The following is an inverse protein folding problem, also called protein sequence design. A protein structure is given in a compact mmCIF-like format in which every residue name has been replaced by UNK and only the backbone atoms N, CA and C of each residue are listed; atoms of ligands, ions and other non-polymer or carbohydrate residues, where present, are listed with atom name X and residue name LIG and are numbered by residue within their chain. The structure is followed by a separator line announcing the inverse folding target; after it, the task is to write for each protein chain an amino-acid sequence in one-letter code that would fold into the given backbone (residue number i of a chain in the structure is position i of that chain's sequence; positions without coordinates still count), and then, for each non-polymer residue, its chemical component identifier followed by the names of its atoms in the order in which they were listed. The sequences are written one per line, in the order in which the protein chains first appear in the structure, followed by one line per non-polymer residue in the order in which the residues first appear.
data_IF_426685429302
#
_entry.id   IF_426685429302
#
_cell.length_a   1.000
_cell.length_b   1.000
_cell.length_c   1.000
_cell.angle_alpha   90.00
_cell.angle_beta   90.00
_cell.angle_gamma   90.00
#
_symmetry.space_group_name_H-M   'P 1'
#
loop_
_entity.id
_entity.type
_entity.pdbx_description
1 polymer ?
#
# COMPACT_ATOMS: atom_id res chain seq x y z
N UNK A 1 85.03 -33.93 39.90
CA UNK A 1 85.43 -33.54 39.25
C UNK A 1 83.85 -33.98 38.37
N UNK A 2 82.98 -33.28 37.88
CA UNK A 2 81.38 -33.51 37.44
C UNK A 2 81.45 -34.52 36.38
N UNK A 3 80.31 -35.71 36.47
CA UNK A 3 80.01 -36.52 35.78
C UNK A 3 78.76 -36.29 34.87
N UNK A 4 79.11 -35.76 33.29
CA UNK A 4 77.45 -35.88 32.23
C UNK A 4 77.68 -37.42 32.53
N UNK A 5 76.52 -37.64 32.30
CA UNK A 5 75.59 -38.98 31.89
C UNK A 5 74.61 -38.43 31.32
N UNK A 6 74.00 -38.67 29.80
CA UNK A 6 72.92 -38.65 29.24
C UNK A 6 71.93 -40.06 29.49
N UNK A 7 70.46 -39.33 29.26
CA UNK A 7 69.25 -40.71 29.00
C UNK A 7 68.52 -39.82 29.04
N UNK A 8 68.01 -40.59 27.50
CA UNK A 8 66.70 -39.61 27.04
C UNK A 8 65.83 -39.98 27.23
N UNK A 9 64.46 -38.56 27.69
CA UNK A 9 62.86 -38.98 28.22
C UNK A 9 62.00 -39.93 27.13
N UNK A 10 61.18 -40.76 27.82
CA UNK A 10 60.00 -41.65 27.37
C UNK A 10 58.83 -40.93 27.75
N UNK A 11 57.93 -41.15 26.49
CA UNK A 11 57.01 -40.44 26.10
C UNK A 11 55.67 -40.99 26.94
N UNK A 12 54.88 -40.58 27.88
CA UNK A 12 53.67 -41.15 28.54
C UNK A 12 52.58 -40.06 27.98
N UNK A 13 51.34 -40.68 26.84
CA UNK A 13 50.34 -40.11 26.69
C UNK A 13 49.53 -39.49 27.26
N UNK A 14 49.27 -38.41 27.62
CA UNK A 14 48.28 -37.63 28.29
C UNK A 14 46.93 -37.95 27.93
N UNK A 15 46.09 -38.41 28.84
CA UNK A 15 44.94 -38.76 28.17
C UNK A 15 44.16 -37.63 28.89
N UNK A 16 44.17 -36.34 28.27
CA UNK A 16 43.17 -35.41 29.06
C UNK A 16 41.59 -35.31 28.31
N UNK A 17 41.23 -35.87 29.75
CA UNK A 17 39.52 -35.57 30.01
C UNK A 17 39.15 -34.02 29.12
N UNK A 18 38.59 -34.01 28.01
CA UNK A 18 38.03 -32.68 27.21
C UNK A 18 36.37 -32.65 27.38
N UNK A 19 36.10 -32.13 29.11
CA UNK A 19 34.95 -32.05 29.46
C UNK A 19 34.36 -30.66 28.24
N UNK A 20 34.38 -31.03 27.04
CA UNK A 20 33.13 -30.38 26.49
C UNK A 20 31.71 -30.03 27.12
N UNK A 21 31.96 -28.66 28.23
CA UNK A 21 30.51 -27.89 28.09
C UNK A 21 29.85 -27.76 26.94
N UNK A 22 28.77 -28.42 26.60
CA UNK A 22 27.39 -28.28 25.29
C UNK A 22 26.88 -27.31 26.51
N UNK A 23 27.55 -25.90 26.59
CA UNK A 23 26.58 -24.95 26.16
C UNK A 23 25.75 -25.08 25.10
N UNK A 24 25.02 -25.36 25.24
CA UNK A 24 23.52 -25.22 23.95
C UNK A 24 23.46 -23.76 24.09
N UNK A 25 23.68 -23.11 22.89
CA UNK A 25 23.58 -22.22 22.20
C UNK A 25 21.67 -22.28 21.95
N UNK A 26 21.15 -22.60 23.13
CA UNK A 26 19.79 -21.52 23.01
C UNK A 26 19.67 -20.21 22.00
N UNK A 27 19.57 -20.61 20.91
CA UNK A 27 19.51 -18.90 20.12
C UNK A 27 18.06 -18.01 21.31
N UNK A 28 18.37 -17.32 21.83
CA UNK A 28 17.68 -16.31 22.37
C UNK A 28 16.53 -15.99 21.45
N UNK A 29 15.82 -16.70 21.16
CA UNK A 29 14.33 -16.46 20.80
C UNK A 29 13.53 -15.23 21.45
N UNK A 30 14.10 -13.97 21.26
CA UNK A 30 13.86 -12.59 21.89
C UNK A 30 12.39 -12.60 21.50
N UNK A 31 12.05 -12.98 22.47
CA UNK A 31 10.72 -12.86 23.08
C UNK A 31 9.68 -11.43 23.01
N UNK A 32 9.57 -10.58 21.50
CA UNK A 32 9.38 -9.62 21.50
C UNK A 32 8.09 -9.02 22.04
N UNK A 33 7.91 -7.70 23.09
CA UNK A 33 6.65 -7.79 23.51
C UNK A 33 5.82 -6.75 23.28
N UNK A 34 4.47 -6.94 23.08
CA UNK A 34 3.69 -6.37 22.06
C UNK A 34 3.82 -4.60 22.12
N UNK A 35 4.64 -4.28 23.26
CA UNK A 35 5.27 -3.10 23.47
C UNK A 35 6.57 -2.22 22.47
N UNK A 36 7.41 -3.74 22.30
CA UNK A 36 8.23 -3.22 21.35
C UNK A 36 7.88 -3.62 20.19
N UNK A 37 7.03 -4.31 19.98
CA UNK A 37 6.33 -4.75 18.34
C UNK A 37 5.72 -3.41 17.19
N UNK A 38 4.50 -2.89 18.76
CA UNK A 38 3.78 -1.39 18.47
C UNK A 38 4.81 -0.56 18.27
N UNK A 39 5.79 -0.37 19.01
CA UNK A 39 6.74 0.67 18.83
C UNK A 39 7.65 0.76 17.81
N UNK A 40 7.66 -0.53 17.17
CA UNK A 40 8.34 -1.12 15.65
C UNK A 40 7.26 -0.69 14.64
N UNK A 41 6.58 -1.22 14.54
CA UNK A 41 5.49 -1.48 13.52
C UNK A 41 4.46 -0.62 13.15
N UNK A 42 3.78 -0.26 14.42
CA UNK A 42 2.66 0.81 14.20
C UNK A 42 2.60 2.12 14.83
N UNK A 43 3.77 2.30 16.07
CA UNK A 43 3.84 3.88 16.55
C UNK A 43 4.24 5.09 15.70
N UNK A 44 4.89 4.92 14.74
CA UNK A 44 5.25 5.45 13.86
C UNK A 44 3.68 6.35 13.14
N UNK A 45 2.94 5.20 12.51
CA UNK A 45 1.84 5.74 11.97
C UNK A 45 0.47 6.65 13.02
N UNK A 46 0.36 5.60 13.83
CA UNK A 46 -0.68 5.31 15.00
C UNK A 46 -0.25 6.29 16.39
N UNK A 47 0.98 6.71 16.18
CA UNK A 47 1.26 7.43 17.55
C UNK A 47 1.68 6.44 19.15
N UNK A 48 2.84 6.69 19.65
CA UNK A 48 3.15 6.40 20.85
C UNK A 48 2.13 5.85 21.69
N UNK A 49 0.84 6.73 21.92
CA UNK A 49 -0.41 6.77 22.89
C UNK A 49 -1.69 6.26 21.80
N UNK A 50 -1.44 5.73 20.34
CA UNK A 50 -2.55 4.97 20.25
C UNK A 50 -3.06 6.17 19.39
N UNK A 51 -3.06 7.26 19.32
CA UNK A 51 -4.38 8.93 19.00
C UNK A 51 -4.41 8.81 17.56
N UNK A 52 -3.13 8.31 16.92
CA UNK A 52 -3.60 7.90 15.58
C UNK A 52 -2.52 9.18 14.83
N UNK A 53 -2.04 10.37 15.82
CA UNK A 53 -1.19 11.19 15.39
C UNK A 53 0.72 10.77 15.53
N UNK A 54 1.23 9.48 15.08
CA UNK A 54 2.06 9.37 14.87
C UNK A 54 3.09 10.33 13.92
N UNK A 55 4.13 10.56 14.04
CA UNK A 55 4.99 11.27 13.17
C UNK A 55 4.91 10.90 11.44
N UNK A 56 4.75 9.76 11.17
CA UNK A 56 4.85 9.93 9.82
C UNK A 56 2.70 10.08 9.41
N UNK A 57 2.23 10.45 10.69
CA UNK A 57 0.51 10.58 10.32
C UNK A 57 -0.18 11.52 9.39
N UNK A 58 0.78 12.90 8.87
CA UNK A 58 0.90 13.51 8.05
C UNK A 58 0.99 13.50 6.89
N UNK A 59 1.89 12.42 6.73
CA UNK A 59 2.26 11.76 5.35
C UNK A 59 1.15 10.53 4.71
N UNK A 60 0.54 10.15 5.48
CA UNK A 60 -0.65 9.02 4.55
C UNK A 60 -2.29 9.21 5.05
N UNK A 61 -2.68 9.35 4.39
CA UNK A 61 -4.36 9.23 3.91
C UNK A 61 -5.11 8.08 3.30
N UNK A 62 -6.48 7.46 3.90
CA UNK A 62 -6.92 8.09 4.74
C UNK A 62 -5.85 8.62 6.38
N UNK A 63 -6.41 9.01 7.38
CA UNK A 63 -5.10 9.09 8.47
C UNK A 63 -6.01 7.91 9.38
N UNK A 64 -4.40 7.65 9.96
CA UNK A 64 -4.14 6.10 10.77
C UNK A 64 -5.53 6.60 11.50
N UNK A 65 -5.96 5.25 11.82
CA UNK A 65 -6.91 5.02 13.26
C UNK A 65 -6.64 5.84 14.54
N UNK A 66 -7.18 6.34 15.19
CA UNK A 66 -7.13 6.64 16.27
C UNK A 66 -8.00 5.39 17.37
N UNK A 67 -7.10 4.83 18.49
CA UNK A 67 -7.74 3.69 18.78
C UNK A 67 -8.42 4.30 20.18
N UNK A 68 -7.93 5.73 20.80
CA UNK A 68 -8.35 6.48 21.89
C UNK A 68 -9.93 6.59 21.93
N UNK A 69 -10.56 5.94 20.73
CA UNK A 69 -11.62 6.54 20.92
C UNK A 69 -12.69 5.84 20.46
N UNK A 70 -12.00 4.51 20.60
CA UNK A 70 -12.46 3.00 20.60
C UNK A 70 -13.25 2.73 19.46
N UNK A 71 -13.46 3.14 18.21
CA UNK A 71 -14.07 3.54 17.34
C UNK A 71 -13.57 2.77 16.00
N UNK A 72 -13.95 1.17 15.80
CA UNK A 72 -13.09 0.75 14.27
C UNK A 72 -14.14 0.31 13.71
N UNK A 73 -13.65 0.48 12.11
CA UNK A 73 -14.51 0.85 10.74
C UNK A 73 -14.92 -0.38 10.67
N UNK A 74 -14.00 -1.77 10.41
CA UNK A 74 -13.89 -2.91 10.22
C UNK A 74 -14.33 -3.69 11.70
N UNK A 75 -15.13 -3.94 11.74
CA UNK A 75 -16.02 -5.25 12.27
C UNK A 75 -17.03 -6.27 12.10
N UNK A 76 -17.13 -7.14 12.73
CA UNK A 76 -18.15 -8.53 12.74
C UNK A 76 -19.30 -7.89 13.44
N UNK A 77 -19.36 -7.13 14.60
CA UNK A 77 -20.73 -7.11 15.58
C UNK A 77 -21.29 -5.58 15.37
N UNK A 78 -22.41 -5.65 16.08
CA UNK A 78 -23.65 -3.97 15.62
C UNK A 78 -22.87 -3.19 16.18
N UNK A 79 -23.50 -2.18 15.78
CA UNK A 79 -23.34 -0.36 16.07
C UNK A 79 -23.12 -0.41 17.35
N UNK A 80 -22.31 0.42 17.36
CA UNK A 80 -21.94 0.52 19.25
C UNK A 80 -21.01 -0.50 19.78
N UNK A 81 -20.89 -1.76 19.25
CA UNK A 81 -20.03 -2.89 20.31
C UNK A 81 -18.80 -2.65 19.62
N UNK A 82 -17.50 -2.63 20.66
CA UNK A 82 -16.31 -2.84 19.77
C UNK A 82 -16.03 -4.12 19.17
N UNK A 83 -14.96 -4.52 18.17
CA UNK A 83 -14.58 -5.48 17.21
C UNK A 83 -13.87 -6.28 18.33
N UNK A 84 -14.47 -8.32 17.71
CA UNK A 84 -13.67 -8.77 18.36
C UNK A 84 -12.60 -9.05 18.21
N UNK A 85 -11.91 -9.52 18.85
CA UNK A 85 -10.29 -10.38 18.75
C UNK A 85 -9.98 -10.61 16.91
N UNK A 86 -10.69 -11.54 16.75
CA UNK A 86 -10.56 -12.08 15.23
C UNK A 86 -11.25 -11.03 14.27
N UNK A 87 -11.90 -10.06 14.35
CA UNK A 87 -11.49 -8.75 13.48
C UNK A 87 -10.24 -7.63 13.62
N UNK A 88 -9.95 -7.41 14.68
CA UNK A 88 -8.40 -7.47 14.93
C UNK A 88 -7.43 -8.03 14.15
N UNK A 89 -7.31 -9.34 14.56
CA UNK A 89 -6.50 -9.88 13.84
C UNK A 89 -6.39 -10.21 12.58
N UNK A 90 -7.88 -10.09 11.71
CA UNK A 90 -7.78 -10.06 10.31
C UNK A 90 -7.46 -8.72 9.81
N UNK A 91 -8.12 -7.22 10.75
CA UNK A 91 -7.18 -6.47 10.24
C UNK A 91 -5.72 -6.22 9.96
N UNK A 92 -5.31 -6.64 11.72
CA UNK A 92 -3.73 -6.55 11.28
C UNK A 92 -2.74 -7.57 10.25
N UNK A 93 -3.14 -8.69 10.12
CA UNK A 93 -3.41 -9.95 9.37
C UNK A 93 -2.55 -9.23 7.81
N UNK A 94 -4.22 -9.00 7.49
CA UNK A 94 -3.98 -8.16 6.13
C UNK A 94 -3.78 -7.36 5.89
N UNK A 95 -3.77 -6.40 6.58
CA UNK A 95 -3.39 -5.01 6.57
C UNK A 95 -5.15 -4.27 5.94
N UNK A 96 -5.00 -2.83 5.63
CA UNK A 96 -6.26 -2.51 4.80
C UNK A 96 -6.15 -1.66 3.48
N UNK A 97 -6.68 -2.95 2.43
CA UNK A 97 -6.53 -2.58 1.18
C UNK A 97 -6.87 -0.83 0.51
N UNK A 98 -5.96 -0.20 0.33
CA UNK A 98 -6.21 1.22 -0.43
C UNK A 98 -5.66 1.84 0.80
N UNK A 99 -5.13 1.60 1.92
CA UNK A 99 -4.63 2.74 2.70
C UNK A 99 -3.39 2.63 3.03
N UNK A 100 -1.84 3.14 3.76
CA UNK A 100 -0.79 3.10 4.18
C UNK A 100 -0.76 1.92 5.10
N UNK A 101 -1.61 0.86 5.49
CA UNK A 101 -1.89 0.07 6.66
C UNK A 101 -1.68 -1.07 5.78
N UNK A 102 -0.15 -1.85 6.12
CA UNK A 102 0.41 -2.90 5.31
C UNK A 102 -0.56 -3.92 6.16
N UNK A 103 -0.20 -5.16 5.24
CA UNK A 103 -0.15 -6.51 5.86
C UNK A 103 1.20 -7.17 6.82
N UNK A 104 0.80 -7.35 8.38
CA UNK A 104 1.65 -7.79 8.86
C UNK A 104 1.26 -9.35 9.08
N UNK A 105 0.94 -10.05 7.64
CA UNK A 105 0.91 -11.38 7.90
C UNK A 105 2.39 -12.85 8.30
N UNK A 106 3.34 -11.81 7.90
CA UNK A 106 4.78 -12.12 8.73
C UNK A 106 4.94 -12.41 10.13
N UNK A 107 3.94 -11.59 10.91
CA UNK A 107 4.12 -11.86 12.14
C UNK A 107 3.70 -13.39 12.43
N UNK A 108 3.82 -13.99 13.48
CA UNK A 108 3.71 -15.17 14.45
C UNK A 108 2.36 -14.37 15.23
N UNK A 109 1.28 -15.37 15.13
CA UNK A 109 -0.06 -15.32 15.80
C UNK A 109 0.04 -14.64 17.15
N UNK A 110 0.91 -15.64 18.01
CA UNK A 110 1.07 -14.81 19.99
C UNK A 110 1.56 -13.01 19.61
N UNK A 111 2.40 -12.38 18.51
CA UNK A 111 3.31 -11.45 18.47
C UNK A 111 1.73 -10.33 17.86
N UNK A 112 1.02 -11.11 16.82
CA UNK A 112 -0.15 -10.47 16.89
C UNK A 112 -1.08 -10.59 17.57
N UNK A 113 -1.53 -11.27 18.49
CA UNK A 113 -2.11 -11.18 19.79
C UNK A 113 -1.91 -10.34 20.85
N UNK A 114 -0.33 -10.14 21.10
CA UNK A 114 0.33 -8.89 21.85
C UNK A 114 -0.10 -7.44 21.27
N UNK A 115 0.11 -7.37 20.37
CA UNK A 115 -0.14 -6.01 19.38
C UNK A 115 -1.78 -5.78 19.57
N UNK A 116 -3.05 -6.64 19.44
CA UNK A 116 -4.26 -6.79 19.90
C UNK A 116 -4.34 -5.96 21.52
N UNK A 117 -3.50 -7.01 22.19
CA UNK A 117 -3.58 -6.00 23.97
C UNK A 117 -3.17 -5.03 24.31
N UNK A 118 -1.91 -4.35 23.38
CA UNK A 118 -1.79 -2.74 23.39
C UNK A 118 -2.81 -2.23 22.30
N UNK A 119 -3.58 -2.71 21.34
CA UNK A 119 -4.95 -1.44 20.78
C UNK A 119 -6.04 -1.71 21.82
N UNK A 120 -6.30 -2.68 22.17
CA UNK A 120 -7.35 -3.11 23.48
C UNK A 120 -6.92 -1.73 24.59
N UNK A 121 -5.40 -1.77 25.17
CA UNK A 121 -5.20 -1.03 25.87
C UNK A 121 -5.47 0.31 25.96
N UNK A 122 -5.00 0.84 24.69
CA UNK A 122 -5.59 2.35 24.09
C UNK A 122 -6.94 2.59 24.08
N UNK A 123 -7.29 1.74 23.86
CA UNK A 123 -9.05 1.98 23.75
C UNK A 123 -9.99 1.97 24.76
N UNK A 124 -9.68 1.06 25.39
CA UNK A 124 -10.36 1.14 26.84
C UNK A 124 -11.39 0.06 26.67
N UNK A 125 -11.61 -0.68 25.17
CA UNK A 125 -12.62 -1.66 24.75
C UNK A 125 -12.61 -3.13 26.11
N UNK A 126 -13.55 -3.42 25.86
CA UNK A 126 -13.78 -5.00 26.88
C UNK A 126 -14.81 -6.01 25.61
N UNK A 127 -14.32 -6.97 24.69
CA UNK A 127 -14.62 -7.37 23.68
C UNK A 127 -15.04 -9.00 24.47
N UNK A 128 -14.91 -9.51 25.23
CA UNK A 128 -15.36 -10.69 25.93
C UNK A 128 -16.06 -11.45 25.72
N UNK A 129 -17.24 -10.49 26.11
CA UNK A 129 -18.53 -11.34 25.37
C UNK A 129 -19.47 -10.77 24.13
N UNK A 130 -18.66 -10.29 23.55
CA UNK A 130 -19.36 -9.21 22.01
C UNK A 130 -19.56 -10.30 21.02
N UNK A 131 -20.57 -10.83 20.30
CA UNK A 131 -20.85 -11.79 19.38
C UNK A 131 -20.82 -11.38 18.01
N UNK A 132 -20.56 -11.87 16.76
CA UNK A 132 -20.52 -11.45 15.90
C UNK A 132 -21.85 -11.04 15.04
N UNK A 133 -22.12 -10.29 14.57
CA UNK A 133 -23.83 -10.62 13.48
C UNK A 133 -23.81 -11.83 12.58
N UNK A 134 -25.28 -12.14 13.80
CA UNK A 134 -25.73 -13.60 12.49
C UNK A 134 -25.79 -13.25 11.43
N UNK A 135 -25.21 -13.87 10.53
CA UNK A 135 -25.34 -13.35 8.76
C UNK A 135 -26.82 -14.53 8.52
N UNK A 136 -27.75 -13.91 7.80
CA UNK A 136 -28.88 -15.25 7.04
C UNK A 136 -28.31 -15.75 5.66
N UNK A 137 -28.52 -17.05 5.67
CA UNK A 137 -28.56 -17.49 4.56
C UNK A 137 -28.81 -16.65 3.05
N UNK A 138 -27.44 -16.78 2.57
CA UNK A 138 -27.61 -15.67 1.24
C UNK A 138 -29.05 -15.97 0.21
N UNK A 139 -29.67 -15.26 -0.06
CA UNK A 139 -30.84 -15.06 -1.05
C UNK A 139 -30.26 -14.90 -2.40
N UNK A 140 -30.45 -16.32 -3.62
CA UNK A 140 -29.60 -16.30 -4.58
C UNK A 140 -29.75 -15.30 -5.50
N UNK A 141 -29.05 -14.80 -6.35
CA UNK A 141 -28.69 -13.93 -7.20
C UNK A 141 -30.38 -14.02 -8.40
N UNK A 142 -30.65 -13.01 -8.83
CA UNK A 142 -32.09 -12.93 -9.56
C UNK A 142 -31.81 -11.66 -10.01
N UNK A 143 -32.52 -11.18 -11.75
CA UNK A 143 -32.41 -9.98 -12.17
C UNK A 143 -33.32 -9.21 -11.08
N UNK A 144 -34.30 -10.06 -10.40
CA UNK A 144 -35.91 -9.10 -9.28
C UNK A 144 -34.91 -8.67 -8.36
N UNK A 145 -33.84 -9.28 -7.34
CA UNK A 145 -33.28 -8.83 -6.49
C UNK A 145 -32.03 -7.61 -7.08
N UNK A 146 -31.52 -8.29 -8.13
CA UNK A 146 -30.77 -6.65 -8.40
C UNK A 146 -31.67 -5.51 -9.05
N UNK A 147 -32.75 -5.82 -9.33
CA UNK A 147 -34.04 -4.92 -9.23
C UNK A 147 -34.17 -4.01 -8.20
N UNK A 148 -34.72 -5.03 -7.35
CA UNK A 148 -34.78 -4.44 -5.44
C UNK A 148 -33.94 -4.11 -4.94
N UNK A 149 -32.26 -4.53 -5.23
CA UNK A 149 -31.28 -3.91 -4.28
C UNK A 149 -30.61 -2.34 -4.79
N UNK A 150 -30.83 -1.85 -6.68
CA UNK A 150 -30.70 -1.36 -7.45
C UNK A 150 -32.04 -0.25 -6.37
N UNK A 151 -33.05 -0.36 -6.09
CA UNK A 151 -34.03 0.47 -5.76
C UNK A 151 -33.72 0.68 -3.76
N UNK A 152 -33.15 -0.11 -3.37
CA UNK A 152 -32.79 0.11 -2.02
C UNK A 152 -31.81 0.65 -1.94
N UNK A 153 -30.78 0.77 -2.85
CA UNK A 153 -29.35 1.84 -2.91
C UNK A 153 -29.99 3.00 -2.91
N UNK A 154 -30.92 3.45 -4.01
CA UNK A 154 -31.38 4.97 -4.33
C UNK A 154 -31.81 5.19 -2.95
N UNK A 155 -33.28 4.72 -1.90
CA UNK A 155 -33.69 4.81 -1.42
C UNK A 155 -33.56 5.42 -0.17
N UNK A 156 -32.46 4.79 0.06
CA UNK A 156 -31.16 4.71 1.66
C UNK A 156 -30.13 5.76 0.96
N UNK A 157 -30.11 6.31 0.12
CA UNK A 157 -29.81 7.46 -0.11
C UNK A 157 -28.21 7.08 -0.14
N UNK A 158 -27.94 5.48 -0.67
CA UNK A 158 -26.22 5.41 -1.12
C UNK A 158 -25.27 6.18 -1.93
N UNK A 159 -26.30 6.37 -3.41
CA UNK A 159 -26.19 6.71 -3.94
C UNK A 159 -25.72 8.50 -3.76
N UNK A 160 -26.18 9.47 -2.71
CA UNK A 160 -25.59 10.27 -2.48
C UNK A 160 -24.01 10.42 -1.95
N UNK A 161 -23.76 9.54 -1.54
CA UNK A 161 -22.20 9.61 -1.17
C UNK A 161 -21.84 8.65 -2.19
N UNK A 162 -21.93 7.49 -2.58
CA UNK A 162 -21.07 6.68 -3.81
C UNK A 162 -21.56 7.09 -5.39
N UNK A 163 -22.26 8.03 -5.27
CA UNK A 163 -22.71 7.81 -6.94
C UNK A 163 -23.46 6.89 -7.46
N UNK A 164 -24.14 7.06 -8.20
CA UNK A 164 -25.29 6.19 -8.98
C UNK A 164 -24.52 4.92 -9.25
N UNK A 165 -23.23 5.05 -9.58
CA UNK A 165 -22.86 3.61 -10.76
C UNK A 165 -21.75 3.62 -9.62
N UNK A 166 -21.35 4.00 -7.75
CA UNK A 166 -19.97 3.38 -7.42
C UNK A 166 -19.15 3.87 -7.15
N UNK A 167 -18.73 4.96 -7.89
CA UNK A 167 -17.67 5.47 -7.91
C UNK A 167 -17.14 6.89 -7.15
N UNK A 168 -17.98 6.72 -6.02
CA UNK A 168 -17.48 8.06 -5.16
C UNK A 168 -17.56 9.18 -5.25
N UNK A 169 -18.64 9.34 -6.49
CA UNK A 169 -19.20 10.91 -7.01
C UNK A 169 -20.32 11.69 -7.00
N UNK A 170 -20.72 10.94 -5.60
CA UNK A 170 -21.91 11.41 -5.41
C UNK A 170 -21.83 12.96 -4.99
N UNK A 171 -23.09 13.96 -5.17
CA UNK A 171 -23.20 15.13 -4.56
C UNK A 171 -22.82 15.59 -3.38
N UNK A 172 -22.72 13.88 -2.40
CA UNK A 172 -22.07 14.87 -1.35
C UNK A 172 -20.56 14.43 -0.74
N UNK A 173 -20.00 13.42 -1.69
CA UNK A 173 -18.82 12.54 -1.50
C UNK A 173 -17.93 13.71 -0.88
N UNK A 174 -17.74 14.71 -1.41
CA UNK A 174 -16.34 15.94 -1.33
C UNK A 174 -16.74 16.77 0.33
N UNK A 175 -17.58 16.22 0.55
CA UNK A 175 -18.08 16.98 1.89
C UNK A 175 -18.32 16.15 3.05
N UNK A 176 -17.87 14.48 3.08
CA UNK A 176 -18.35 14.14 3.80
C UNK A 176 -17.00 14.15 4.82
N UNK A 177 -16.97 14.04 6.40
CA UNK A 177 -16.12 13.97 7.03
C UNK A 177 -16.10 12.67 8.07
N UNK A 178 -15.12 12.31 8.92
CA UNK A 178 -15.09 11.44 10.02
C UNK A 178 -15.36 12.20 11.17
N UNK A 179 -15.56 11.49 12.02
CA UNK A 179 -15.28 11.93 13.50
C UNK A 179 -14.48 12.97 14.29
N UNK A 180 -13.37 12.71 13.61
CA UNK A 180 -11.91 13.98 14.26
C UNK A 180 -12.28 14.91 12.90
N UNK A 181 -12.69 15.01 12.21
CA UNK A 181 -13.77 16.22 10.98
C UNK A 181 -12.17 16.75 9.87
N UNK A 182 -11.51 15.26 9.66
CA UNK A 182 -11.07 14.83 8.31
C UNK A 182 -11.57 14.25 7.15
N UNK A 183 -11.51 15.12 6.54
CA UNK A 183 -12.16 14.53 4.88
C UNK A 183 -12.12 12.90 5.00
N UNK A 184 -13.33 12.36 4.23
CA UNK A 184 -13.92 10.97 3.98
C UNK A 184 -14.12 10.99 2.98
N UNK A 185 -14.00 11.03 1.59
CA UNK A 185 -14.08 10.69 0.21
C UNK A 185 -14.63 9.03 0.28
N UNK A 186 -15.47 8.74 -0.11
CA UNK A 186 -16.19 7.20 -0.62
C UNK A 186 -14.86 6.69 -1.54
N UNK A 187 -14.84 5.84 -1.66
CA UNK A 187 -13.59 4.83 -2.76
C UNK A 187 -14.70 4.33 -4.06
N UNK A 188 -14.16 4.66 -4.92
CA UNK A 188 -14.51 3.60 -6.04
C UNK A 188 -14.41 2.47 -5.74
N UNK A 189 -15.18 1.77 -5.28
CA UNK A 189 -15.69 0.84 -5.31
C UNK A 189 -15.73 -0.51 -6.40
N UNK A 190 -15.98 0.06 -8.08
CA UNK A 190 -16.26 -0.72 -9.11
C UNK A 190 -15.06 -1.64 -8.98
N UNK A 191 -14.05 -1.26 -8.76
CA UNK A 191 -12.40 -2.32 -8.85
C UNK A 191 -12.91 -3.40 -7.99
N UNK A 192 -13.97 -3.71 -6.80
CA UNK A 192 -14.04 -4.69 -6.32
C UNK A 192 -12.94 -4.92 -5.24
N UNK A 193 -12.31 -3.75 -5.17
CA UNK A 193 -11.51 -3.94 -3.42
C UNK A 193 -12.20 -2.86 -2.72
N UNK A 194 -12.85 -3.68 -1.25
CA UNK A 194 -13.02 -2.92 -0.26
C UNK A 194 -12.50 -2.53 1.04
N UNK A 195 -12.12 -1.92 1.58
CA UNK A 195 -11.38 -1.89 2.93
C UNK A 195 -11.95 -2.80 4.46
N UNK A 196 -12.52 -2.95 3.96
CA UNK A 196 -13.43 -4.44 4.85
C UNK A 196 -13.39 -5.97 4.98
N UNK A 197 -12.91 -6.05 3.41
CA UNK A 197 -12.96 -7.42 2.71
C UNK A 197 -13.85 -7.58 1.10
N UNK A 198 -13.68 -8.23 -0.04
CA UNK A 198 -14.33 -8.05 -1.10
C UNK A 198 -15.46 -9.06 -1.07
N UNK A 199 -15.60 -10.00 -0.42
CA UNK A 199 -16.72 -11.53 0.09
C UNK A 199 -17.86 -10.77 -0.10
N UNK A 200 -19.25 -10.89 -0.74
CA UNK A 200 -20.29 -10.91 0.11
C UNK A 200 -20.61 -11.05 1.52
N UNK A 201 -20.16 -11.54 2.33
CA UNK A 201 -20.25 -11.67 3.52
C UNK A 201 -19.85 -10.49 4.04
N UNK A 202 -18.58 -9.68 3.79
CA UNK A 202 -18.06 -8.92 4.23
C UNK A 202 -18.67 -7.49 4.52
N UNK A 203 -19.15 -7.56 2.73
CA UNK A 203 -20.04 -6.15 2.33
C UNK A 203 -21.30 -6.21 3.33
N UNK A 204 -21.91 -7.69 3.44
CA UNK A 204 -23.04 -7.49 4.17
C UNK A 204 -23.09 -7.20 5.39
N UNK A 205 -21.87 -7.59 6.43
CA UNK A 205 -21.34 -6.57 7.80
C UNK A 205 -21.08 -4.97 7.70
N UNK A 206 -20.41 -4.97 6.42
CA UNK A 206 -20.54 -3.82 6.44
C UNK A 206 -21.88 -2.44 5.94
N UNK A 207 -22.86 -2.95 5.77
CA UNK A 207 -24.07 -2.66 6.19
C UNK A 207 -24.93 -3.05 6.78
N UNK A 208 -24.81 -4.16 7.61
CA UNK A 208 -25.82 -4.29 8.64
C UNK A 208 -25.03 -3.26 9.99
N UNK A 209 -23.79 -3.88 9.89
CA UNK A 209 -22.74 -3.30 10.99
C UNK A 209 -22.40 -1.78 11.27
N UNK A 210 -22.50 -1.22 10.08
CA UNK A 210 -22.09 0.01 9.94
C UNK A 210 -20.68 0.21 9.81
N UNK A 211 -20.35 1.27 9.65
CA UNK A 211 -18.28 2.29 9.65
C UNK A 211 -18.26 3.01 10.96
N UNK A 212 -17.89 2.55 12.55
CA UNK A 212 -17.86 3.51 13.08
C UNK A 212 -16.82 4.75 12.78
N UNK A 213 -16.69 5.88 13.47
CA UNK A 213 -16.32 6.59 12.86
C UNK A 213 -16.60 7.72 11.59
N UNK A 214 -17.18 7.04 11.15
CA UNK A 214 -17.58 7.49 9.55
C UNK A 214 -19.13 7.67 9.45
N UNK A 215 -19.53 8.68 8.29
CA UNK A 215 -20.59 8.79 7.71
C UNK A 215 -21.29 7.86 6.91
N UNK A 216 -20.81 6.46 6.95
CA UNK A 216 -21.35 5.18 6.55
C UNK A 216 -22.32 4.47 7.74
N UNK A 217 -23.04 5.03 7.79
CA UNK A 217 -24.43 4.25 9.30
C UNK A 217 -24.13 2.76 8.64
N UNK A 218 -25.26 2.43 9.80
CA UNK A 218 -25.37 0.71 9.66
C UNK A 218 -26.77 1.16 9.63
N UNK A 219 -27.22 0.05 8.37
CA UNK A 219 -28.53 -0.27 7.60
C UNK A 219 -28.81 -1.97 8.33
N UNK A 220 -29.05 -2.20 9.77
CA UNK A 220 -29.47 -3.15 9.95
C UNK A 220 -30.91 -3.07 10.24
N UNK A 221 -31.84 -2.43 9.67
CA UNK A 221 -33.16 -1.67 9.85
C UNK A 221 -33.86 -1.36 8.62
N UNK A 222 -33.16 -1.99 7.23
CA UNK A 222 -33.69 -1.22 5.73
C UNK A 222 -35.19 -1.36 6.02
N UNK A 223 -35.46 -2.77 6.63
CA UNK A 223 -37.27 -2.73 5.97
C UNK A 223 -38.28 -1.31 6.70
N UNK A 224 -37.42 -1.29 8.15
CA UNK A 224 -38.31 0.21 8.85
C UNK A 224 -37.82 1.15 8.01
N UNK A 225 -36.68 1.63 7.64
CA UNK A 225 -36.53 2.87 6.96
C UNK A 225 -36.87 2.93 5.74
N UNK A 226 -37.50 1.80 5.21
CA UNK A 226 -38.24 1.49 3.52
C UNK A 226 -39.65 0.98 3.89
N UNK A 227 -40.19 1.43 5.00
CA UNK A 227 -41.67 0.83 5.11
C UNK A 227 -42.09 -0.57 4.67
N UNK A 228 -41.07 -1.14 4.93
CA UNK A 228 -41.27 -2.77 3.93
C UNK A 228 -41.51 -3.69 5.62
N UNK A 229 -42.28 -4.87 5.62
CA UNK A 229 -42.39 -5.88 6.31
C UNK A 229 -41.20 -6.66 7.28
N UNK A 230 -41.00 -6.09 8.69
CA UNK A 230 -40.08 -6.96 8.98
C UNK A 230 -39.16 -8.37 8.69
N UNK A 231 -40.05 -9.08 8.11
CA UNK A 231 -39.58 -10.30 7.57
C UNK A 231 -39.17 -10.28 6.10
N UNK A 232 -38.69 -9.25 5.32
CA UNK A 232 -37.98 -8.68 4.38
C UNK A 232 -36.67 -8.31 4.89
N UNK A 233 -36.39 -8.14 5.89
CA UNK A 233 -34.91 -7.02 6.78
C UNK A 233 -33.98 -7.94 5.58
N UNK A 234 -33.48 -9.64 5.76
CA UNK A 234 -32.58 -9.95 5.13
C UNK A 234 -32.38 -9.86 3.49
N UNK A 235 -33.66 -9.83 3.02
CA UNK A 235 -34.20 -10.09 1.25
C UNK A 235 -33.53 -8.85 1.16
N UNK A 236 -33.95 -7.39 1.79
CA UNK A 236 -33.65 -6.16 1.50
C UNK A 236 -31.61 -6.18 1.94
N UNK A 237 -30.60 -6.14 2.62
CA UNK A 237 -29.90 -6.37 2.70
C UNK A 237 -29.03 -7.41 1.79
N UNK A 238 -29.52 -8.54 1.60
CA UNK A 238 -28.82 -9.36 0.51
C UNK A 238 -29.21 -8.69 -1.05
N UNK A 239 -30.17 -8.16 -1.24
CA UNK A 239 -30.61 -7.45 -2.32
C UNK A 239 -29.51 -6.23 -2.69
N UNK A 240 -29.50 -5.39 -1.69
CA UNK A 240 -28.13 -4.17 -1.85
C UNK A 240 -26.71 -5.07 -1.75
N UNK A 241 -26.53 -5.67 -1.14
CA UNK A 241 -24.98 -6.79 -1.16
C UNK A 241 -25.05 -7.25 -2.99
N UNK A 242 -26.03 -7.72 -3.34
CA UNK A 242 -25.77 -7.72 -5.00
C UNK A 242 -26.00 -7.35 -6.09
N UNK A 243 -26.64 -6.13 -5.22
CA UNK A 243 -26.37 -4.72 -6.60
C UNK A 243 -24.82 -3.98 -6.22
N UNK A 244 -24.42 -4.33 -5.42
CA UNK A 244 -23.00 -3.16 -4.96
C UNK A 244 -22.08 -4.43 -5.55
N UNK A 245 -22.54 -5.59 -5.52
CA UNK A 245 -21.05 -6.55 -6.32
C UNK A 245 -21.68 -6.53 -7.97
N UNK A 246 -22.82 -5.69 -8.38
CA UNK A 246 -23.37 -6.11 -10.05
C UNK A 246 -22.62 -4.79 -10.35
N UNK A 247 -22.12 -3.97 -9.40
CA UNK A 247 -21.47 -2.46 -9.80
C UNK A 247 -19.86 -2.53 -10.70
N UNK A 248 -19.76 -3.87 -9.89
CA UNK A 248 -17.99 -3.98 -9.65
C UNK A 248 -17.58 -4.21 -11.49
N UNK A 249 -16.61 -3.76 -11.37
CA UNK A 249 -15.90 -4.05 -13.59
C UNK A 249 -15.60 -5.35 -13.73
N UNK A 250 -16.59 -6.10 -14.31
CA UNK A 250 -16.13 -7.54 -14.52
C UNK A 250 -14.37 -7.83 -14.60
N UNK A 251 -13.91 -9.20 -13.89
CA UNK A 251 -12.54 -9.44 -14.04
C UNK A 251 -12.56 -10.64 -15.09
N UNK A 252 -11.78 -9.85 -15.70
CA UNK A 252 -11.20 -10.49 -17.39
C UNK A 252 -10.40 -12.03 -16.69
N UNK A 253 -10.47 -13.25 -17.25
CA UNK A 253 -9.32 -14.36 -16.81
C UNK A 253 -8.17 -13.88 -16.84
N UNK A 254 -7.51 -13.19 -17.84
CA UNK A 254 -6.33 -12.61 -17.95
C UNK A 254 -6.00 -11.08 -17.47
N UNK A 255 -6.89 -10.70 -16.99
CA UNK A 255 -6.55 -9.27 -16.73
C UNK A 255 -7.51 -8.58 -15.47
N UNK A 256 -6.55 -7.54 -14.53
CA UNK A 256 -7.51 -7.01 -13.53
C UNK A 256 -7.08 -8.23 -12.22
N UNK A 257 -6.18 -9.25 -12.62
CA UNK A 257 -6.43 -10.09 -11.80
C UNK A 257 -5.50 -9.57 -9.95
N UNK A 258 -6.38 -9.73 -8.92
CA UNK A 258 -5.81 -9.25 -7.54
C UNK A 258 -4.31 -10.13 -7.31
N UNK A 259 -3.58 -9.76 -6.82
CA UNK A 259 -2.39 -10.46 -6.96
C UNK A 259 -2.46 -11.40 -5.75
N UNK A 260 -3.08 -12.93 -5.31
CA UNK A 260 -3.13 -13.35 -3.97
C UNK A 260 -1.75 -13.53 -3.54
N UNK A 261 -1.49 -13.34 -2.16
CA UNK A 261 -0.19 -13.41 -1.14
C UNK A 261 0.74 -12.20 -2.00
N UNK A 262 0.23 -11.10 -2.71
CA UNK A 262 1.07 -9.98 -3.06
C UNK A 262 2.16 -10.78 -4.16
N UNK A 263 1.66 -11.93 -4.62
CA UNK A 263 3.05 -12.02 -5.73
C UNK A 263 2.19 -12.51 -7.35
N UNK A 264 3.22 -11.56 -8.30
CA UNK A 264 3.05 -11.27 -9.47
C UNK A 264 4.28 -12.39 -10.10
N UNK A 265 2.90 -13.14 -11.09
CA UNK A 265 4.02 -13.99 -11.56
C UNK A 265 4.65 -13.09 -13.30
N UNK A 266 5.71 -13.47 -13.26
CA UNK A 266 6.34 -13.05 -14.48
C UNK A 266 6.36 -14.09 -15.83
N UNK A 267 6.36 -13.59 -16.82
CA UNK A 267 5.89 -14.76 -17.77
C UNK A 267 7.54 -14.32 -18.78
N UNK A 268 7.63 -16.23 -19.31
CA UNK A 268 9.17 -16.16 -19.65
C UNK A 268 9.15 -16.27 -21.21
N UNK A 269 9.92 -15.35 -21.99
CA UNK A 269 9.71 -15.12 -23.33
C UNK A 269 11.01 -15.48 -24.32
N UNK A 270 11.04 -15.72 -25.37
CA UNK A 270 12.53 -15.79 -26.01
C UNK A 270 13.39 -15.31 -25.71
N UNK A 271 14.65 -16.18 -25.37
CA UNK A 271 15.80 -15.98 -25.18
C UNK A 271 16.59 -14.99 -25.56
N UNK A 272 16.32 -14.70 -27.02
CA UNK A 272 17.03 -13.94 -28.58
C UNK A 272 16.06 -12.59 -28.24
N UNK A 273 15.56 -12.52 -27.68
CA UNK A 273 13.96 -11.05 -27.69
C UNK A 273 15.22 -10.10 -26.72
N UNK A 274 15.72 -8.77 -27.32
CA UNK A 274 16.27 -7.56 -27.21
C UNK A 274 15.66 -7.05 -25.88
N UNK A 275 16.49 -6.04 -25.34
CA UNK A 275 15.84 -4.84 -24.19
C UNK A 275 14.98 -3.68 -25.16
N UNK A 276 14.79 -3.36 -26.04
CA UNK A 276 14.31 -2.54 -26.93
C UNK A 276 13.12 -3.07 -27.54
N UNK A 277 13.12 -4.17 -27.41
CA UNK A 277 11.48 -4.61 -28.00
C UNK A 277 10.75 -5.07 -26.53
N UNK A 278 11.31 -5.02 -25.65
CA UNK A 278 10.55 -4.89 -24.51
C UNK A 278 10.19 -3.35 -23.47
N UNK A 279 10.73 -2.46 -23.94
CA UNK A 279 10.30 -1.32 -24.03
C UNK A 279 9.39 -0.78 -24.93
N UNK A 280 8.64 -1.58 -25.54
CA UNK A 280 7.49 -1.09 -26.34
C UNK A 280 6.27 -1.84 -25.56
N UNK A 281 5.92 -0.45 -25.07
CA UNK A 281 4.21 -1.33 -24.43
C UNK A 281 3.55 -1.73 -25.18
N UNK A 282 3.17 -1.31 -26.46
CA UNK A 282 2.30 -1.73 -27.59
C UNK A 282 3.09 -2.65 -28.52
N UNK A 283 3.59 -3.76 -28.40
CA UNK A 283 4.28 -4.39 -28.45
C UNK A 283 3.24 -6.03 -28.04
N UNK A 284 2.90 -6.96 -29.46
CA UNK A 284 1.91 -8.08 -28.81
C UNK A 284 2.30 -8.65 -27.99
N UNK A 285 3.77 -9.01 -27.57
CA UNK A 285 4.11 -9.74 -26.60
C UNK A 285 3.63 -9.31 -25.01
N UNK A 286 2.93 -8.05 -24.88
CA UNK A 286 2.13 -7.71 -23.43
C UNK A 286 1.13 -8.28 -23.57
N UNK A 287 0.34 -9.25 -24.93
CA UNK A 287 -0.66 -9.48 -25.09
C UNK A 287 -0.99 -10.64 -24.26
N UNK A 288 -0.13 -11.51 -23.69
CA UNK A 288 0.04 -13.01 -23.11
C UNK A 288 -0.01 -13.06 -21.61
N UNK A 289 1.34 -12.46 -21.18
CA UNK A 289 1.36 -11.84 -19.53
C UNK A 289 -0.13 -11.45 -18.86
N UNK A 290 -0.28 -12.36 -18.07
CA UNK A 290 -1.48 -11.53 -16.80
C UNK A 290 -1.25 -10.70 -16.28
N UNK A 291 -2.50 -9.84 -16.51
CA UNK A 291 -2.01 -8.22 -15.50
C UNK A 291 -2.58 -8.47 -14.45
N UNK A 292 -1.61 -7.85 -13.60
CA UNK A 292 -2.61 -7.51 -12.30
C UNK A 292 -2.23 -6.25 -11.36
N UNK A 293 -3.89 -6.27 -10.67
CA UNK A 293 -4.00 -5.06 -10.60
C UNK A 293 -3.80 -5.17 -9.34
N UNK A 294 -2.88 -3.99 -9.22
CA UNK A 294 -2.39 -3.67 -7.59
C UNK A 294 -3.04 -2.44 -7.04
N UNK A 295 -3.93 -2.38 -5.27
CA UNK A 295 -4.48 -1.40 -5.47
C UNK A 295 -3.45 -0.46 -4.83
N UNK A 296 -3.48 0.63 -5.03
CA UNK A 296 -2.38 1.74 -4.43
C UNK A 296 -3.10 2.29 -3.04
N UNK A 297 -1.79 2.89 -2.22
CA UNK A 297 -2.14 3.14 -1.36
C UNK A 297 -1.81 5.03 -0.93
N UNK A 298 -3.08 6.01 -1.22
CA UNK A 298 -2.52 7.17 -0.87
C UNK A 298 -1.70 7.83 0.32
N UNK A 299 -0.83 8.67 -0.08
CA UNK A 299 0.02 9.37 0.73
C UNK A 299 -0.50 10.43 1.34
N UNK A 300 -0.86 11.51 0.24
CA UNK A 300 -1.44 12.90 0.10
C UNK A 300 -3.00 13.26 -0.33
N UNK A 301 -3.38 13.88 0.06
CA UNK A 301 -5.09 14.30 0.16
C UNK A 301 -4.79 15.14 -1.38
N UNK A 302 -5.60 14.75 -1.89
CA UNK A 302 -5.42 15.16 -3.68
C UNK A 302 -7.16 15.52 -3.57
N UNK A 303 -7.61 16.53 -4.11
CA UNK A 303 -9.06 16.65 -4.39
C UNK A 303 -9.94 16.08 -5.87
N UNK A 304 -8.49 15.39 -6.48
CA UNK A 304 -9.37 14.77 -8.04
C UNK A 304 -9.17 13.34 -8.39
N UNK A 305 -8.73 12.76 -7.95
CA UNK A 305 -9.14 11.50 -8.51
C UNK A 305 -9.75 10.48 -7.34
N UNK A 306 -10.60 9.19 -7.53
CA UNK A 306 -10.78 8.21 -6.51
C UNK A 306 -9.75 7.21 -7.20
N UNK A 307 -9.98 5.77 -6.11
CA UNK A 307 -8.94 5.12 -6.10
C UNK A 307 -8.38 4.73 -7.47
N UNK A 308 -7.18 4.22 -7.14
CA UNK A 308 -5.96 4.19 -8.32
C UNK A 308 -5.72 2.13 -8.14
N UNK A 309 -5.99 1.86 -9.64
CA UNK A 309 -5.10 0.78 -9.16
C UNK A 309 -4.03 0.51 -10.17
N UNK A 310 -2.90 0.32 -9.88
CA UNK A 310 -1.67 -0.20 -10.95
C UNK A 310 -1.62 -1.55 -11.63
N UNK A 311 -2.08 -1.42 -12.74
CA UNK A 311 -1.67 -3.31 -13.70
C UNK A 311 0.01 -3.43 -13.95
N UNK A 312 -0.04 -3.79 -13.11
CA UNK A 312 1.70 -4.65 -13.36
C UNK A 312 1.37 -5.98 -14.68
N UNK A 313 2.19 -6.10 -15.20
CA UNK A 313 2.81 -7.29 -15.99
C UNK A 313 4.48 -7.26 -15.78
N UNK A 314 4.64 -8.40 -15.63
CA UNK A 314 6.07 -9.28 -15.69
C UNK A 314 6.43 -10.08 -16.74
N UNK A 315 7.36 -9.82 -18.04
CA UNK A 315 8.72 -10.66 -18.55
C UNK A 315 9.49 -10.65 -18.27
N UNK A 316 10.57 -12.11 -18.38
CA UNK A 316 11.93 -12.48 -18.38
C UNK A 316 12.04 -13.14 -19.65
N UNK A 317 13.91 -12.98 -19.62
CA UNK A 317 14.20 -14.36 -20.57
C UNK A 317 15.69 -14.12 -19.66
N UNK A 318 16.59 -14.62 -19.85
CA UNK A 318 18.21 -14.80 -19.29
C UNK A 318 18.96 -14.31 -19.32
N UNK A 319 18.50 -12.28 -19.76
CA UNK A 319 19.39 -11.53 -19.58
C UNK A 319 18.51 -10.26 -18.44
N UNK A 320 17.25 -10.39 -19.10
CA UNK A 320 16.63 -9.21 -19.00
C UNK A 320 15.28 -9.81 -18.12
N UNK A 321 14.82 -8.36 -17.33
CA UNK A 321 13.58 -8.65 -16.56
C UNK A 321 12.91 -7.33 -17.37
N UNK A 322 11.81 -7.43 -17.86
CA UNK A 322 11.26 -6.02 -17.62
C UNK A 322 9.89 -6.21 -17.24
N UNK A 323 9.06 -4.67 -16.50
CA UNK A 323 7.97 -4.74 -15.81
C UNK A 323 6.89 -3.68 -16.51
N UNK A 324 6.11 -3.48 -16.95
CA UNK A 324 4.88 -2.90 -17.47
C UNK A 324 4.36 -2.22 -16.43
N UNK A 325 4.06 -1.13 -15.51
CA UNK A 325 3.21 -0.61 -15.02
C UNK A 325 2.16 0.38 -15.66
N UNK A 326 0.69 0.50 -15.50
CA UNK A 326 -0.38 1.10 -16.59
C UNK A 326 -1.14 1.09 -15.60
N UNK A 327 -1.20 2.54 -15.17
CA UNK A 327 -2.83 3.39 -14.59
C UNK A 327 -3.39 4.23 -15.19
N UNK A 328 -4.57 5.01 -14.92
CA UNK A 328 -4.86 5.96 -15.37
C UNK A 328 -5.02 7.01 -15.14
N UNK A 329 -4.41 8.30 -15.64
CA UNK A 329 -4.15 9.48 -15.65
C UNK A 329 -4.75 10.48 -16.09
N UNK A 330 -5.28 11.49 -15.38
CA UNK A 330 -6.18 12.66 -16.48
C UNK A 330 -5.34 14.20 -16.45
N UNK A 331 -4.12 14.32 -16.28
CA UNK A 331 -2.86 14.66 -16.51
C UNK A 331 -1.97 14.63 -17.63
N UNK A 332 -0.77 14.81 -17.81
CA UNK A 332 0.12 14.38 -18.28
C UNK A 332 1.34 15.33 -18.02
N UNK A 333 1.86 15.28 -16.42
CA UNK A 333 2.83 16.05 -16.43
C UNK A 333 4.26 15.81 -15.98
N UNK A 334 4.53 15.77 -17.34
CA UNK A 334 6.01 15.76 -17.88
C UNK A 334 7.44 16.67 -17.68
N UNK A 335 6.49 18.40 -17.16
CA UNK A 335 7.25 18.95 -16.86
C UNK A 335 7.61 19.75 -15.28
N UNK A 336 8.68 20.41 -15.38
CA UNK A 336 9.47 20.80 -13.98
C UNK A 336 9.46 22.24 -14.18
N UNK A 337 8.61 23.34 -14.75
CA UNK A 337 9.04 24.48 -15.15
C UNK A 337 8.79 25.14 -14.07
N UNK A 338 7.78 24.91 -12.38
CA UNK A 338 7.55 25.70 -11.16
C UNK A 338 8.22 24.20 -10.33
N UNK A 339 8.11 25.30 -9.10
CA UNK A 339 8.70 24.55 -7.83
C UNK A 339 7.10 23.63 -7.82
N UNK A 340 5.92 23.91 -7.91
CA UNK A 340 4.96 23.25 -7.54
C UNK A 340 4.50 22.25 -8.51
N UNK A 341 5.49 22.07 -9.38
CA UNK A 341 5.25 21.17 -10.33
C UNK A 341 5.49 19.70 -10.26
N UNK A 342 4.73 18.86 -9.87
CA UNK A 342 5.39 17.36 -9.75
C UNK A 342 5.02 16.57 -11.04
N UNK A 343 6.14 16.12 -12.00
CA UNK A 343 6.14 15.30 -12.86
C UNK A 343 5.39 13.62 -12.54
N UNK A 344 4.81 13.05 -13.32
CA UNK A 344 4.22 11.28 -13.31
C UNK A 344 5.81 10.94 -13.40
N UNK A 345 5.76 9.97 -12.47
CA UNK A 345 6.65 9.30 -12.01
C UNK A 345 5.83 7.65 -11.73
N UNK A 346 7.09 6.43 -11.54
CA UNK A 346 6.36 5.22 -10.30
C UNK A 346 7.79 4.86 -10.51
N UNK A 347 7.67 4.15 -9.46
CA UNK A 347 8.80 3.34 -8.71
C UNK A 347 8.97 2.09 -8.41
N UNK A 348 9.83 1.12 -8.66
CA UNK A 348 9.59 -0.31 -8.53
C UNK A 348 11.05 -0.51 -7.67
N UNK A 349 10.62 -0.76 -6.17
CA UNK A 349 11.25 -1.00 -4.75
C UNK A 349 12.25 -2.72 -4.41
N UNK A 350 13.04 -3.10 -4.82
CA UNK A 350 13.78 -4.48 -4.31
C UNK A 350 14.40 -4.09 -3.14
N UNK A 351 14.38 -5.37 -2.17
CA UNK A 351 14.83 -5.24 -0.97
C UNK A 351 16.18 -6.07 -1.34
N UNK A 352 17.22 -5.46 -1.03
CA UNK A 352 18.53 -6.00 -1.46
C UNK A 352 19.11 -7.46 -1.30
N UNK A 353 18.66 -7.58 0.44
CA UNK A 353 19.13 -8.80 0.80
C UNK A 353 18.07 -9.98 1.02
N UNK A 354 17.17 -10.10 0.28
CA UNK A 354 15.68 -10.95 0.22
C UNK A 354 14.82 -10.85 1.41
N UNK A 355 14.97 -9.78 2.49
CA UNK A 355 13.99 -9.69 3.45
C UNK A 355 13.02 -9.64 3.26
N UNK A 356 11.17 -10.38 3.54
CA UNK A 356 10.33 -10.31 3.33
C UNK A 356 9.41 -9.16 3.97
N UNK A 357 8.60 -8.74 3.85
CA UNK A 357 7.93 -7.59 4.43
C UNK A 357 7.37 -6.44 4.31
N UNK A 358 6.65 -5.62 4.43
CA UNK A 358 7.00 -4.25 4.43
C UNK A 358 7.67 -3.56 4.41
N UNK A 359 8.81 -3.49 3.01
CA UNK A 359 9.80 -2.47 3.34
C UNK A 359 9.32 -0.88 2.64
N UNK A 360 9.77 -0.18 3.66
CA UNK A 360 9.62 1.23 3.39
C UNK A 360 10.15 1.92 2.54
N UNK A 361 11.38 2.46 2.49
CA UNK A 361 12.35 2.96 2.04
C UNK A 361 13.56 2.64 2.54
N UNK A 362 13.55 0.91 2.90
CA UNK A 362 14.89 0.66 3.79
C UNK A 362 15.17 0.61 4.95
N UNK A 363 16.20 0.08 5.48
CA UNK A 363 17.24 0.67 6.66
C UNK A 363 18.58 0.66 6.50
N UNK A 364 19.18 0.83 7.83
CA UNK A 364 20.41 0.63 7.28
C UNK A 364 20.75 -0.48 7.19
N UNK A 365 20.27 -1.68 8.44
CA UNK A 365 20.38 -2.97 7.62
C UNK A 365 20.24 -3.39 6.83
N UNK A 366 18.56 -2.93 6.44
CA UNK A 366 17.66 -3.44 5.37
C UNK A 366 18.14 -2.28 4.04
N UNK A 367 19.03 -2.02 3.52
CA UNK A 367 18.53 -1.24 2.37
C UNK A 367 18.17 -1.84 0.94
N UNK A 368 17.63 -0.86 0.53
CA UNK A 368 16.47 -1.13 -0.66
C UNK A 368 17.41 -0.66 -1.87
N UNK A 369 17.04 -0.83 -2.99
CA UNK A 369 17.26 -0.88 -4.33
C UNK A 369 15.47 -0.18 -5.19
N UNK A 370 15.74 0.93 -5.68
CA UNK A 370 14.72 1.74 -6.17
C UNK A 370 14.60 1.95 -7.86
N UNK A 371 14.31 1.32 -8.32
CA UNK A 371 14.24 2.00 -10.08
C UNK A 371 12.89 3.03 -10.16
N UNK A 372 13.17 4.16 -10.14
CA UNK A 372 12.15 4.94 -10.29
C UNK A 372 12.32 5.92 -11.77
N UNK A 373 11.14 5.37 -12.61
CA UNK A 373 11.04 6.08 -13.81
C UNK A 373 10.29 7.50 -13.48
N UNK A 374 10.71 8.24 -14.28
CA UNK A 374 10.05 10.31 -14.40
C UNK A 374 9.89 10.31 -15.84
N UNK A 375 8.81 10.48 -15.94
CA UNK A 375 8.16 11.45 -17.54
C UNK A 375 9.27 12.72 -17.81
N UNK A 376 9.47 13.59 -16.75
CA UNK A 376 10.75 14.48 -17.36
C UNK A 376 11.82 14.20 -17.94
N UNK A 377 12.11 13.18 -17.32
CA UNK A 377 13.43 12.35 -18.27
C UNK A 377 13.42 11.40 -19.19
N UNK A 378 12.13 10.85 -19.14
CA UNK A 378 11.84 9.96 -20.63
C UNK A 378 11.45 11.35 -21.84
N UNK A 379 11.11 11.98 -21.45
CA UNK A 379 10.73 13.21 -22.91
C UNK A 379 12.15 14.08 -23.14
N UNK A 380 13.17 13.94 -21.92
CA UNK A 380 14.34 14.62 -22.11
C UNK A 380 15.39 13.21 -22.99
N UNK A 381 15.18 12.28 -23.01
CA UNK A 381 15.80 11.38 -23.58
C UNK A 381 15.36 10.97 -25.20
N UNK A 382 13.91 10.67 -24.84
CA UNK A 382 13.23 10.52 -26.90
C UNK A 382 13.36 12.22 -27.34
N UNK A 383 13.57 13.44 -26.83
CA UNK A 383 13.63 14.51 -27.85
C UNK A 383 15.28 15.35 -27.76
N UNK A 384 16.14 14.16 -27.08
CA UNK A 384 17.72 14.67 -27.08
C UNK A 384 18.19 16.09 -26.31
N UNK A 385 16.87 16.51 -25.26
CA UNK A 385 17.22 17.92 -25.00
C UNK A 385 17.54 18.27 -23.59
N UNK A 386 18.51 18.87 -23.25
CA UNK A 386 19.07 19.28 -21.93
C UNK A 386 18.10 19.73 -20.72
N UNK A 387 17.36 20.76 -21.03
CA UNK A 387 15.88 21.05 -20.16
C UNK A 387 14.47 21.80 -21.20
N UNK A 388 13.62 21.38 -20.80
CA UNK A 388 12.56 21.56 -21.49
C UNK A 388 11.90 23.23 -21.16
N UNK A 389 12.39 23.90 -20.16
CA UNK A 389 12.55 25.46 -19.77
C UNK A 389 12.18 26.53 -20.78
N UNK A 390 12.97 25.73 -21.86
CA UNK A 390 13.70 27.14 -23.47
C UNK A 390 12.10 26.64 -23.74
N UNK A 391 11.47 25.60 -24.26
CA UNK A 391 10.09 25.41 -25.02
C UNK A 391 9.28 25.98 -24.27
N UNK A 392 8.82 25.72 -22.84
CA UNK A 392 7.86 26.46 -21.56
C UNK A 392 7.60 28.03 -21.82
N UNK A 393 9.48 28.43 -22.06
CA UNK A 393 9.52 29.63 -22.56
C UNK A 393 10.37 30.44 -23.13
N UNK A 394 9.35 30.31 -24.63
CA UNK A 394 10.60 30.62 -26.01
C UNK A 394 10.95 31.85 -26.18
N UNK A 395 10.02 32.78 -25.11
CA UNK A 395 10.64 34.37 -25.22
C UNK A 395 11.30 34.65 -23.77
N UNK A 396 11.49 34.09 -23.04
CA UNK A 396 12.46 34.33 -21.85
C UNK A 396 13.86 35.24 -21.96
N UNK A 397 13.49 35.96 -21.62
CA UNK A 397 14.63 37.37 -21.44
C UNK A 397 15.50 37.14 -20.25
N UNK A 398 16.58 36.33 -19.97
CA UNK A 398 17.36 36.21 -19.07
C UNK A 398 17.84 37.29 -18.69
N UNK A 399 17.51 37.89 -17.61
CA UNK A 399 18.15 39.07 -17.04
C UNK A 399 18.97 39.05 -16.48
N UNK A 400 20.43 37.90 -17.21
CA UNK A 400 21.70 36.93 -17.22
C UNK A 400 21.53 37.26 -19.17
N UNK A 401 21.89 38.56 -19.45
CA UNK A 401 22.48 38.36 -20.80
C UNK A 401 23.77 38.00 -20.77
N UNK A 402 23.45 36.82 -21.67
CA UNK A 402 24.43 35.72 -22.50
C UNK A 402 26.03 36.51 -22.66
N UNK A 403 25.74 37.73 -23.13
CA UNK A 403 26.82 38.30 -23.99
C UNK A 403 27.82 39.39 -22.39
N UNK A 404 27.14 39.50 -21.65
CA UNK A 404 27.95 40.48 -20.27
C UNK A 404 27.57 40.01 -19.15
N UNK A 405 26.80 38.55 -18.74
CA UNK A 405 27.28 38.67 -17.34
C UNK A 405 28.52 36.92 -17.62
N UNK A 406 29.15 37.18 -16.60
CA UNK A 406 30.59 36.89 -16.65
C UNK A 406 29.92 35.14 -16.86
N UNK A 407 30.02 34.26 -18.12
CA UNK A 407 30.07 32.98 -18.21
C UNK A 407 30.30 31.73 -16.95
N UNK A 408 31.17 32.34 -16.08
CA UNK A 408 31.56 31.67 -14.66
C UNK A 408 30.24 31.96 -13.64
N UNK A 409 29.43 32.92 -13.90
CA UNK A 409 27.93 32.56 -12.58
C UNK A 409 27.38 32.16 -13.04
N UNK A 410 27.06 31.70 -14.42
CA UNK A 410 25.81 31.33 -15.19
C UNK A 410 25.85 29.67 -14.85
N UNK A 411 27.21 29.16 -15.10
CA UNK A 411 27.47 27.94 -14.48
C UNK A 411 27.73 27.33 -13.65
N UNK A 412 28.03 28.42 -12.41
CA UNK A 412 28.42 27.70 -11.03
C UNK A 412 27.40 27.48 -10.19
N UNK A 413 26.35 28.21 -11.07
CA UNK A 413 24.74 27.72 -9.76
C UNK A 413 24.47 26.01 -10.19
N UNK A 414 24.72 25.32 -11.14
CA UNK A 414 24.39 24.60 -11.32
C UNK A 414 25.74 23.61 -11.65
N UNK A 415 27.12 23.69 -11.76
CA UNK A 415 28.24 23.31 -11.62
C UNK A 415 28.89 22.57 -9.94
N UNK A 416 27.95 23.00 -8.92
CA UNK A 416 28.22 22.49 -7.93
C UNK A 416 27.23 21.08 -7.92
N UNK A 417 25.90 21.03 -8.23
CA UNK A 417 25.63 19.62 -8.30
C UNK A 417 26.46 18.74 -8.84
N UNK A 418 26.16 19.21 -10.58
CA UNK A 418 27.08 18.82 -11.54
C UNK A 418 28.40 18.10 -11.46
N UNK A 419 29.24 18.59 -10.65
CA UNK A 419 30.50 18.59 -9.90
C UNK A 419 30.90 17.53 -8.88
N UNK A 420 29.61 17.36 -8.28
CA UNK A 420 29.27 16.94 -7.33
C UNK A 420 28.77 15.35 -7.61
N UNK A 421 28.62 15.36 -9.15
CA UNK A 421 28.12 13.85 -9.70
C UNK A 421 26.89 13.83 -8.83
N UNK A 422 25.59 14.35 -9.03
CA UNK A 422 24.48 14.68 -8.88
C UNK A 422 23.79 14.53 -9.79
N UNK A 423 22.93 13.11 -10.24
CA UNK A 423 22.45 13.03 -11.55
C UNK A 423 21.44 14.00 -11.93
N UNK A 424 20.71 14.40 -10.55
CA UNK A 424 19.65 15.31 -11.22
C UNK A 424 20.26 16.35 -11.32
N UNK A 425 21.50 16.74 -11.64
CA UNK A 425 21.87 17.93 -12.10
C UNK A 425 22.65 17.92 -13.18
N UNK A 426 23.00 16.64 -14.15
CA UNK A 426 23.37 16.12 -15.37
C UNK A 426 22.67 17.02 -15.91
N UNK A 427 23.79 17.08 -17.44
CA UNK A 427 22.77 18.48 -18.56
C UNK A 427 22.19 16.95 -19.51
N UNK A 428 22.36 15.83 -19.64
CA UNK A 428 22.20 14.75 -20.64
C UNK A 428 22.00 13.65 -20.04
N UNK A 429 20.42 13.02 -19.80
CA UNK A 429 19.70 12.25 -19.58
C UNK A 429 20.07 11.09 -20.81
N UNK A 430 20.86 10.55 -19.66
CA UNK A 430 21.22 8.87 -20.66
C UNK A 430 19.66 7.51 -20.24
N UNK A 431 18.93 8.00 -19.77
CA UNK A 431 17.84 6.99 -19.14
C UNK A 431 16.71 7.74 -18.82
N UNK A 432 15.87 6.93 -18.48
CA UNK A 432 14.37 7.76 -18.37
C UNK A 432 14.21 7.28 -16.37
N UNK A 433 15.14 5.99 -16.43
CA UNK A 433 14.73 5.56 -15.15
C UNK A 433 16.37 6.13 -13.95
N UNK A 434 16.42 6.43 -13.12
CA UNK A 434 16.74 6.71 -12.21
C UNK A 434 17.28 5.31 -11.23
N UNK A 435 18.23 4.62 -10.68
CA UNK A 435 18.70 3.62 -10.06
C UNK A 435 19.02 4.58 -8.28
N UNK A 436 18.41 4.50 -7.07
CA UNK A 436 18.73 4.63 -6.43
C UNK A 436 18.92 3.54 -5.36
N UNK A 437 19.42 4.08 -3.99
CA UNK A 437 19.90 3.23 -3.12
C UNK A 437 19.04 3.76 -1.88
N UNK A 438 18.04 3.49 -1.09
CA UNK A 438 17.64 4.27 -0.52
C UNK A 438 17.46 3.30 1.54
N UNK A 439 18.00 4.02 2.07
CA UNK A 439 18.20 3.39 3.86
C UNK A 439 17.29 4.58 4.91
N UNK A 440 15.53 4.58 4.45
CA UNK A 440 14.95 5.48 4.86
C UNK A 440 15.08 5.11 6.58
N UNK A 441 14.08 5.90 6.94
CA UNK A 441 13.97 6.25 8.45
C UNK A 441 13.20 5.08 9.60
N UNK A 442 14.17 3.91 9.08
CA UNK A 442 13.45 2.45 10.03
C UNK A 442 12.50 1.48 9.60
N UNK A 443 12.01 1.64 8.78
CA UNK A 443 11.07 0.40 8.01
C UNK A 443 11.70 -0.47 7.64
N UNK A 444 11.23 -1.57 8.04
CA UNK A 444 12.06 -2.91 8.12
C UNK A 444 11.75 -3.91 6.79
#
# INVERSE_FOLDING_TARGET
MNKIWELPVFLVPLFAFLIFSLEAFIPLEHIQTGENLYKLYCASCHGVSGDGNGELAYLVYPKPRDFTDGKFKIKSTLPGLPPTDDDLIKTIHQGMPGTAMPAFSFLKENEIKSLIDIVKEFSGIDNNNVLPINIPDEVPFSDELITLGKSVYSEAGCNMCHGNNGKGDGPSSNQLKDTKGFPIIPKDFTSGVYLGGETKRDLYLRFVGGMDGTPMPSFGNLAELLGKPKAEESKLAWALVHYVKNLEVPKDKNKNILPSNGIIQATKIGRFIKSDKMMDSFSPMWETPSSYSVPISRLWQSDSINYQMVDVQAIYNANYVAVKLEWNDSTQDHGLFRVQDFQDGAAIQFSIDGTKGFHGMGSEDHPTDIWFWKAEWQMRVDEKIDSDIVLAYANRVSDSNVETYPQLMNDIANLAGRDAGNINSETAKVSPVENVMAIGPQTV
#
